data_IF_757483451674
#
_entry.id   IF_757483451674
#
_cell.length_a   1.000
_cell.length_b   1.000
_cell.length_c   1.000
_cell.angle_alpha   90.00
_cell.angle_beta   90.00
_cell.angle_gamma   90.00
#
_symmetry.space_group_name_H-M   'P 1'
#
loop_
_entity.id
_entity.type
_entity.pdbx_description
1 polymer ?
#
# COMPACT_ATOMS: atom_id res chain seq x y z
N UNK A 1 -14.79 -29.08 15.73
CA UNK A 1 -14.11 -27.72 16.54
C UNK A 1 -12.59 -27.77 15.22
N UNK A 2 -12.51 -27.00 14.20
CA UNK A 2 -11.24 -26.86 13.67
C UNK A 2 -10.13 -26.23 14.15
N UNK A 3 -8.87 -26.41 15.09
CA UNK A 3 -8.00 -25.60 15.56
C UNK A 3 -7.75 -24.33 14.66
N UNK A 4 -8.29 -23.12 15.05
CA UNK A 4 -7.22 -22.19 14.16
C UNK A 4 -6.23 -22.11 14.31
N UNK A 5 -5.13 -22.48 13.46
CA UNK A 5 -3.93 -22.40 13.67
C UNK A 5 -3.37 -20.93 13.17
N UNK A 6 -2.89 -20.14 14.22
CA UNK A 6 -2.30 -18.87 13.82
C UNK A 6 -1.40 -18.90 12.29
N UNK A 7 -1.39 -18.36 11.73
CA UNK A 7 -0.72 -17.87 9.94
C UNK A 7 0.74 -18.39 10.56
N UNK A 8 1.77 -19.21 9.72
CA UNK A 8 3.09 -18.81 10.13
C UNK A 8 3.75 -17.71 10.15
N UNK A 9 4.80 -16.72 10.39
CA UNK A 9 5.17 -15.37 10.34
C UNK A 9 5.85 -15.69 8.99
N UNK A 10 6.30 -16.95 8.48
CA UNK A 10 7.08 -16.80 7.07
C UNK A 10 6.28 -16.17 6.06
N UNK A 11 4.61 -16.61 6.27
CA UNK A 11 3.87 -16.05 5.32
C UNK A 11 3.23 -14.98 5.25
N UNK A 12 3.46 -14.51 6.86
CA UNK A 12 2.71 -12.60 6.70
C UNK A 12 3.86 -11.65 6.14
N UNK A 13 5.04 -11.75 6.11
CA UNK A 13 6.29 -11.20 6.17
C UNK A 13 6.19 -10.89 4.33
N UNK A 14 5.75 -11.54 3.55
CA UNK A 14 5.73 -11.49 2.09
C UNK A 14 4.25 -11.09 2.03
N UNK A 15 3.48 -11.71 2.60
CA UNK A 15 2.14 -11.20 1.92
C UNK A 15 1.93 -9.49 1.91
N UNK A 16 2.38 -8.95 3.47
CA UNK A 16 1.91 -7.57 3.49
C UNK A 16 3.44 -6.65 2.62
N UNK A 17 4.35 -6.85 2.35
CA UNK A 17 5.18 -6.43 1.34
C UNK A 17 4.16 -6.37 0.00
N UNK A 18 3.92 -7.79 -0.33
CA UNK A 18 3.01 -7.10 -1.55
C UNK A 18 1.73 -6.81 -1.07
N UNK A 19 1.23 -5.85 -0.20
CA UNK A 19 -0.27 -5.05 0.17
C UNK A 19 0.66 -4.28 -0.14
N UNK A 20 1.62 -3.67 0.19
CA UNK A 20 2.32 -2.09 -0.08
C UNK A 20 2.81 -2.32 -1.59
N UNK A 21 3.12 -2.69 -2.69
CA UNK A 21 3.05 -2.81 -3.45
C UNK A 21 2.09 -2.72 -4.18
N UNK A 22 0.96 -3.45 -4.02
CA UNK A 22 -0.69 -3.99 -4.79
C UNK A 22 -0.86 -2.17 -4.57
N UNK A 23 -0.64 -1.44 -3.22
CA UNK A 23 -1.27 -0.15 -2.68
C UNK A 23 -0.83 0.57 -3.81
N UNK A 24 0.83 0.84 -3.81
CA UNK A 24 1.56 1.89 -4.62
C UNK A 24 0.91 1.54 -6.10
N UNK A 25 0.73 0.39 -6.56
CA UNK A 25 0.57 0.03 -8.11
C UNK A 25 -1.06 0.59 -8.24
N UNK A 26 -1.84 0.96 -7.41
CA UNK A 26 -3.13 1.27 -7.31
C UNK A 26 -3.60 2.72 -7.27
N UNK A 27 -2.32 3.56 -6.37
CA UNK A 27 -1.83 5.04 -6.70
C UNK A 27 -1.98 5.24 -7.73
N UNK A 28 -0.60 4.78 -8.40
CA UNK A 28 -0.05 5.48 -9.43
C UNK A 28 -1.22 5.26 -10.59
N UNK A 29 -1.95 3.50 -10.68
CA UNK A 29 -2.98 4.10 -11.67
C UNK A 29 -4.21 5.05 -11.55
N UNK A 30 -4.49 5.04 -10.32
CA UNK A 30 -5.86 6.26 -10.41
C UNK A 30 -5.40 7.59 -10.41
N UNK A 31 -4.34 8.18 -9.57
CA UNK A 31 -4.43 9.30 -9.23
C UNK A 31 -3.23 9.60 -10.46
N UNK A 32 -2.31 9.13 -10.68
CA UNK A 32 -1.06 9.51 -12.20
C UNK A 32 -1.35 9.38 -13.03
N UNK A 33 -2.13 8.05 -13.66
CA UNK A 33 -2.51 7.85 -14.62
C UNK A 33 -3.87 7.68 -15.39
N UNK A 34 -5.24 7.05 -14.66
CA UNK A 34 -6.50 7.14 -15.10
C UNK A 34 -7.41 8.96 -14.87
N UNK A 35 -6.87 9.26 -13.72
CA UNK A 35 -6.95 10.83 -13.41
C UNK A 35 -6.44 11.79 -14.45
N UNK A 36 -5.27 11.75 -14.86
CA UNK A 36 -5.31 12.97 -15.59
C UNK A 36 -5.84 12.58 -17.53
N UNK A 37 -5.63 11.31 -17.25
CA UNK A 37 -5.89 10.77 -18.79
C UNK A 37 -7.77 11.09 -19.19
N UNK A 38 -8.82 10.90 -18.11
CA UNK A 38 -9.96 11.65 -18.79
C UNK A 38 -10.02 13.30 -18.91
N UNK A 39 -8.87 13.83 -18.41
CA UNK A 39 -9.34 15.15 -19.56
C UNK A 39 -8.79 15.44 -20.60
N UNK A 40 -8.01 14.45 -21.12
CA UNK A 40 -8.01 14.17 -22.80
C UNK A 40 -9.11 14.02 -23.59
N UNK A 41 -9.92 13.49 -23.03
CA UNK A 41 -11.54 13.22 -24.00
C UNK A 41 -11.85 14.01 -24.47
N UNK A 42 -12.26 14.62 -25.31
CA UNK A 42 -12.50 16.23 -26.10
C UNK A 42 -14.02 15.83 -25.70
N UNK A 43 -14.55 14.90 -25.73
CA UNK A 43 -16.34 15.00 -25.51
C UNK A 43 -16.41 15.21 -24.37
N UNK A 44 -15.62 15.15 -23.41
CA UNK A 44 -15.77 15.26 -21.74
C UNK A 44 -16.16 16.72 -21.32
N UNK A 45 -16.86 17.21 -20.82
CA UNK A 45 -17.06 18.74 -20.25
C UNK A 45 -16.05 18.86 -18.94
N UNK A 46 -15.40 19.69 -19.18
CA UNK A 46 -14.46 20.23 -17.52
C UNK A 46 -15.75 19.52 -16.56
N UNK A 47 -17.18 20.66 -16.07
CA UNK A 47 -17.99 20.09 -14.71
C UNK A 47 -17.52 18.53 -14.74
N UNK A 48 -18.47 17.68 -16.02
CA UNK A 48 -18.77 16.26 -15.81
C UNK A 48 -17.45 15.71 -15.43
N UNK A 49 -15.69 16.22 -16.02
CA UNK A 49 -14.65 15.77 -15.82
C UNK A 49 -14.44 15.69 -13.91
N UNK A 50 -15.03 17.01 -13.55
CA UNK A 50 -14.61 17.26 -12.56
C UNK A 50 -15.46 16.19 -11.34
N UNK A 51 -16.56 16.04 -11.65
CA UNK A 51 -17.85 15.34 -10.67
C UNK A 51 -17.42 13.85 -10.99
N UNK A 52 -16.78 12.98 -12.09
CA UNK A 52 -16.05 11.70 -12.33
C UNK A 52 -14.91 11.79 -11.35
N UNK A 53 -14.15 12.52 -11.37
CA UNK A 53 -13.08 12.78 -10.47
C UNK A 53 -13.49 12.54 -8.76
N UNK A 54 -14.03 13.57 -8.37
CA UNK A 54 -14.42 13.86 -7.01
C UNK A 54 -15.33 12.35 -6.75
N UNK A 55 -15.91 11.50 -7.32
CA UNK A 55 -16.70 10.24 -7.07
C UNK A 55 -15.41 9.61 -6.84
N UNK A 56 -14.38 8.95 -8.28
CA UNK A 56 -13.14 8.31 -8.09
C UNK A 56 -12.18 8.42 -7.29
N UNK A 57 -11.74 9.54 -6.75
CA UNK A 57 -11.06 9.88 -5.28
C UNK A 57 -11.92 9.71 -4.07
N UNK A 58 -13.07 9.57 -4.34
CA UNK A 58 -14.09 9.31 -2.80
C UNK A 58 -13.60 7.46 -2.88
N UNK A 59 -13.70 6.88 -3.86
CA UNK A 59 -14.31 5.44 -3.93
C UNK A 59 -12.69 5.15 -3.74
N UNK A 60 -11.59 5.48 -4.89
CA UNK A 60 -10.21 5.07 -4.25
C UNK A 60 -9.77 5.63 -2.83
N UNK A 61 -10.03 6.77 -2.39
CA UNK A 61 -9.40 6.73 -0.42
C UNK A 61 -10.26 5.73 0.32
N UNK A 62 -11.44 4.78 -0.04
CA UNK A 62 -12.15 3.96 0.45
C UNK A 62 -11.36 2.42 0.56
N UNK A 63 -10.83 2.66 -1.07
CA UNK A 63 -9.62 1.02 -1.03
C UNK A 63 -8.46 1.65 -0.13
N UNK A 64 -7.86 2.96 -0.38
CA UNK A 64 -6.83 2.68 0.77
C UNK A 64 -6.86 2.52 2.03
N UNK A 65 -7.98 3.06 2.74
CA UNK A 65 -8.29 2.86 4.03
C UNK A 65 -8.57 1.46 4.33
N UNK A 66 -9.17 0.82 3.25
CA UNK A 66 -9.27 -0.85 3.44
C UNK A 66 -7.86 -1.71 3.58
N UNK A 67 -6.85 -1.15 2.73
CA UNK A 67 -5.47 -1.14 2.62
C UNK A 67 -4.86 -1.12 3.78
N UNK A 68 -4.76 0.32 4.23
CA UNK A 68 -4.19 0.13 5.35
C UNK A 68 -4.96 -0.31 6.71
N UNK A 69 -6.24 -0.72 6.87
CA UNK A 69 -7.16 -1.43 7.93
C UNK A 69 -6.11 -3.02 8.06
N UNK A 70 -5.97 -3.11 6.84
CA UNK A 70 -5.24 -4.74 6.51
C UNK A 70 -4.10 -4.79 6.50
N UNK A 71 -3.35 -3.97 6.39
CA UNK A 71 -1.58 -3.62 7.10
C UNK A 71 -2.19 -3.58 8.31
N UNK A 72 -2.49 -2.62 9.30
CA UNK A 72 -2.84 -3.10 10.63
C UNK A 72 -3.37 -4.14 11.09
N UNK A 73 -4.17 -4.85 10.50
CA UNK A 73 -4.43 -6.33 11.24
C UNK A 73 -3.14 -7.67 10.97
N UNK A 74 -2.49 -7.05 10.05
CA UNK A 74 -1.83 -8.31 9.44
C UNK A 74 -0.43 -8.02 10.46
N UNK A 75 -0.29 -6.86 11.04
CA UNK A 75 1.15 -6.09 11.76
C UNK A 75 0.94 -6.55 13.10
N UNK A 76 -0.49 -6.36 13.76
CA UNK A 76 -1.10 -6.90 15.21
C UNK A 76 -0.42 -8.55 14.79
N UNK A 77 -0.74 -9.42 13.92
CA UNK A 77 -0.92 -10.83 14.15
C UNK A 77 0.86 -10.43 13.85
N UNK A 78 1.84 -10.15 13.27
CA UNK A 78 3.10 -10.06 13.46
C UNK A 78 3.90 -10.70 13.79
N UNK A 79 3.26 -9.76 15.91
CA UNK A 79 3.71 -9.58 16.29
C UNK A 79 5.45 -8.65 16.68
N UNK A 80 6.31 -8.24 15.92
CA UNK A 80 7.25 -8.18 16.21
C UNK A 80 8.36 -6.85 15.27
N UNK A 81 7.20 -6.52 14.05
CA UNK A 81 8.16 -5.61 12.85
C UNK A 81 7.92 -4.12 13.41
N UNK A 82 7.57 -3.50 14.33
CA UNK A 82 7.16 -2.13 14.59
C UNK A 82 7.50 -1.12 13.33
N UNK A 83 8.42 -1.59 12.45
CA UNK A 83 9.20 -0.40 11.17
C UNK A 83 7.88 -0.96 10.31
N UNK A 84 7.28 -1.93 10.25
CA UNK A 84 6.10 -2.19 9.45
C UNK A 84 4.86 -1.45 9.95
N UNK A 85 4.60 -1.70 11.11
CA UNK A 85 3.75 -0.99 11.71
C UNK A 85 3.96 0.93 11.23
N UNK A 86 5.00 1.28 11.86
CA UNK A 86 5.22 2.38 11.00
C UNK A 86 5.38 3.15 9.88
N UNK A 87 5.24 2.02 8.83
CA UNK A 87 5.21 1.92 6.97
C UNK A 87 3.42 2.30 7.13
N UNK A 88 3.17 1.64 7.56
CA UNK A 88 1.69 1.74 7.54
C UNK A 88 0.94 2.83 8.20
N UNK A 89 1.38 3.31 9.13
CA UNK A 89 1.28 4.54 9.92
C UNK A 89 1.17 5.52 9.06
N UNK A 90 2.40 5.58 8.31
CA UNK A 90 3.11 6.88 7.64
C UNK A 90 2.17 6.85 6.57
N UNK A 91 1.94 5.89 5.73
CA UNK A 91 0.90 6.29 4.89
C UNK A 91 -0.50 6.23 5.07
N UNK A 92 -1.33 5.50 6.23
CA UNK A 92 -2.19 5.71 6.69
C UNK A 92 -2.30 7.55 6.97
N UNK A 93 -1.71 8.06 7.41
CA UNK A 93 -1.94 9.16 8.06
C UNK A 93 -1.98 10.29 7.37
N UNK A 94 -1.09 10.00 5.99
CA UNK A 94 -1.44 10.53 4.87
C UNK A 94 -2.70 10.44 4.21
N UNK A 95 -3.08 9.16 3.74
CA UNK A 95 -4.62 8.97 3.62
C UNK A 95 -5.54 9.43 4.30
N UNK A 96 -5.56 9.44 5.71
CA UNK A 96 -6.60 10.18 6.97
C UNK A 96 -6.50 11.93 6.42
N UNK A 97 -5.19 12.34 6.28
CA UNK A 97 -5.22 13.56 5.67
C UNK A 97 -5.90 14.22 4.78
N UNK A 98 -5.85 13.76 3.98
CA UNK A 98 -6.61 13.56 2.60
C UNK A 98 -8.12 13.01 2.52
N UNK A 99 -8.56 11.88 3.02
CA UNK A 99 -10.18 11.63 3.37
C UNK A 99 -10.97 12.94 4.55
N UNK A 100 -10.40 13.45 5.80
CA UNK A 100 -10.62 14.34 6.50
C UNK A 100 -10.77 15.29 6.09
N UNK A 101 -9.60 16.08 5.59
CA UNK A 101 -9.24 17.45 4.86
C UNK A 101 -9.20 17.93 3.70
N UNK A 102 -8.56 17.05 3.03
CA UNK A 102 -8.13 17.55 1.52
C UNK A 102 -9.31 17.31 0.59
N UNK A 103 -9.88 16.18 0.75
CA UNK A 103 -11.10 15.54 -0.10
C UNK A 103 -12.86 16.28 0.04
N UNK A 104 -13.12 16.64 1.26
CA UNK A 104 -13.79 17.37 1.39
C UNK A 104 -13.51 18.90 1.10
N UNK A 105 -12.47 20.07 1.11
CA UNK A 105 -12.38 21.07 0.91
C UNK A 105 -12.06 20.90 -1.00
N UNK A 106 -11.75 19.65 -1.37
CA UNK A 106 -12.20 20.23 -3.09
C UNK A 106 -13.14 20.02 -3.37
N UNK A 107 -13.68 19.15 -2.91
CA UNK A 107 -15.33 18.68 -2.80
C UNK A 107 -16.28 20.16 -3.24
N UNK A 108 -16.01 20.83 -1.71
CA UNK A 108 -17.05 21.94 -1.91
C UNK A 108 -16.57 23.04 -3.42
N UNK A 109 -15.19 22.81 -3.78
CA UNK A 109 -14.54 24.11 -4.82
C UNK A 109 -15.37 22.69 -5.97
N UNK A 110 -15.82 21.84 -6.38
CA UNK A 110 -16.24 21.39 -7.61
C UNK A 110 -17.64 21.70 -7.41
N UNK A 111 -18.07 21.33 -6.31
CA UNK A 111 -19.66 21.82 -6.10
C UNK A 111 -19.91 23.31 -6.19
N UNK A 112 -19.24 24.43 -5.98
CA UNK A 112 -19.12 25.45 -6.31
C UNK A 112 -19.12 25.82 -8.01
N UNK A 113 -18.37 24.95 -8.16
CA UNK A 113 -18.53 25.26 -9.84
C UNK A 113 -19.13 25.21 -10.32
N UNK A 114 -20.00 23.76 -10.06
CA UNK A 114 -21.51 22.92 -10.69
C UNK A 114 -22.55 24.04 -10.41
N UNK A 115 -22.65 24.61 -9.44
CA UNK A 115 -23.39 25.49 -8.61
C UNK A 115 -23.92 27.28 -9.32
N UNK A 116 -22.71 27.20 -10.51
CA UNK A 116 -22.54 28.89 -11.00
C UNK A 116 -22.51 30.02 -9.76
N UNK A 117 -22.01 29.05 -8.33
CA UNK A 117 -21.81 29.96 -7.69
C UNK A 117 -20.36 31.20 -7.49
N UNK A 118 -20.48 32.18 -6.67
CA UNK A 118 -19.41 32.80 -7.18
C UNK A 118 -17.86 32.22 -6.52
N UNK A 119 -17.13 32.35 -7.43
CA UNK A 119 -15.82 32.07 -7.67
C UNK A 119 -15.18 31.93 -6.18
N UNK A 120 -14.60 30.49 -5.55
CA UNK A 120 -13.58 30.44 -4.33
C UNK A 120 -12.51 30.73 -5.06
N UNK A 121 -11.83 31.78 -3.90
CA UNK A 121 -10.39 32.15 -4.58
C UNK A 121 -9.84 31.17 -4.99
N UNK A 122 -8.57 31.39 -5.29
CA UNK A 122 -7.07 30.46 -5.67
C UNK A 122 -6.91 29.43 -4.51
N UNK A 123 -6.74 28.50 -4.81
CA UNK A 123 -5.99 27.53 -3.74
C UNK A 123 -5.13 26.26 -4.34
N UNK A 124 -3.96 26.17 -3.88
CA UNK A 124 -2.62 24.77 -3.99
C UNK A 124 -3.37 23.69 -3.31
N UNK A 125 -4.89 23.59 -2.69
CA UNK A 125 -4.96 22.20 -2.32
C UNK A 125 -5.18 21.30 -2.96
N UNK A 126 -4.95 21.31 -4.35
CA UNK A 126 -5.06 20.12 -5.33
C UNK A 126 -3.51 20.27 -5.45
N UNK A 127 -2.75 20.79 -5.34
CA UNK A 127 -1.46 20.46 -5.34
C UNK A 127 -0.83 19.98 -4.38
N UNK A 128 -1.10 20.29 -3.53
CA UNK A 128 -0.77 19.80 -1.77
C UNK A 128 -1.17 18.03 -2.34
N UNK A 129 -2.36 17.66 -2.48
CA UNK A 129 -3.11 16.54 -2.92
C UNK A 129 -2.45 15.98 -3.40
N UNK A 130 -1.74 16.15 -4.68
CA UNK A 130 -1.00 15.24 -5.55
C UNK A 130 0.58 15.16 -4.85
N UNK A 131 1.09 16.26 -4.14
CA UNK A 131 2.38 16.34 -3.74
C UNK A 131 2.35 15.14 -2.39
N UNK A 132 1.38 15.44 -1.65
CA UNK A 132 1.25 14.07 -0.62
C UNK A 132 1.00 12.56 -1.34
N UNK A 133 0.50 12.62 -2.46
CA UNK A 133 -0.24 11.47 -3.13
C UNK A 133 1.38 10.85 -3.97
N UNK A 134 2.14 11.70 -4.38
CA UNK A 134 3.29 11.31 -4.36
C UNK A 134 4.68 11.10 -3.57
N UNK A 135 4.49 11.21 -2.35
CA UNK A 135 5.19 10.92 -1.25
C UNK A 135 4.53 9.88 -0.66
N UNK A 136 3.66 9.66 -0.12
CA UNK A 136 2.86 8.17 -0.33
C UNK A 136 3.30 7.19 -0.98
N UNK A 137 3.01 7.39 -2.35
CA UNK A 137 3.53 6.47 -3.58
C UNK A 137 4.64 6.00 -3.24
N UNK A 138 5.96 7.04 -2.67
CA UNK A 138 7.20 6.66 -2.91
C UNK A 138 7.67 5.70 -1.57
N UNK A 139 6.97 6.47 -0.55
CA UNK A 139 6.91 5.36 1.12
C UNK A 139 6.65 4.36 0.29
N UNK A 140 5.23 3.96 -0.24
CA UNK A 140 4.90 2.45 -0.18
C UNK A 140 5.94 1.35 -0.73
N UNK A 141 6.51 2.28 -2.46
CA UNK A 141 7.19 1.67 -3.02
C UNK A 141 8.99 0.96 -2.19
N UNK A 142 9.31 2.24 -0.90
CA UNK A 142 9.97 1.96 -0.63
C UNK A 142 9.86 0.73 0.77
N UNK A 143 8.89 0.75 1.20
CA UNK A 143 8.21 -0.53 2.14
C UNK A 143 8.31 -1.73 1.68
N UNK A 144 7.88 -1.76 -0.03
CA UNK A 144 7.03 -2.68 -0.78
C UNK A 144 8.37 -3.60 -1.07
N UNK A 145 9.75 -2.69 -1.57
CA UNK A 145 10.88 -3.36 -2.12
C UNK A 145 11.57 -3.37 -1.16
N UNK A 146 11.50 -2.74 -0.14
CA UNK A 146 12.98 -2.93 0.98
C UNK A 146 12.62 -4.48 1.62
N UNK A 147 11.16 -4.82 1.62
CA UNK A 147 10.67 -5.93 2.27
C UNK A 147 10.98 -7.43 1.38
N UNK A 148 11.26 -6.78 -0.06
CA UNK A 148 11.62 -8.02 -0.98
C UNK A 148 12.90 -8.32 -1.13
N UNK A 149 13.64 -7.37 -0.63
CA UNK A 149 14.97 -7.35 -0.77
C UNK A 149 15.56 -7.98 0.64
N UNK A 150 15.25 -7.68 1.64
CA UNK A 150 15.20 -8.20 3.60
C UNK A 150 14.66 -10.28 3.03
N UNK A 151 13.69 -10.23 2.65
CA UNK A 151 13.17 -11.21 2.28
C UNK A 151 13.83 -12.92 1.23
N UNK A 152 14.25 -11.69 0.65
CA UNK A 152 15.51 -12.71 -0.47
C UNK A 152 16.79 -13.33 0.30
N UNK A 153 16.94 -12.41 1.30
CA UNK A 153 18.64 -12.90 2.20
C UNK A 153 18.32 -13.76 2.89
N UNK A 154 17.33 -14.21 3.23
CA UNK A 154 16.52 -15.06 3.95
C UNK A 154 16.39 -16.59 3.93
N UNK A 155 16.37 -16.78 2.59
CA UNK A 155 16.48 -18.21 2.31
C UNK A 155 17.79 -18.91 2.88
N UNK A 156 17.43 -19.50 3.85
CA UNK A 156 17.97 -20.63 4.41
C UNK A 156 18.63 -21.30 3.07
N UNK A 157 20.23 -21.48 2.72
CA UNK A 157 20.81 -22.29 1.55
C UNK A 157 20.10 -23.96 1.77
N UNK A 158 19.09 -24.49 1.32
CA UNK A 158 18.55 -25.75 1.22
C UNK A 158 20.00 -27.17 1.24
N UNK A 159 20.29 -26.69 2.61
CA UNK A 159 21.25 -28.00 3.03
C UNK A 159 20.35 -29.31 2.39
N UNK A 160 21.37 -29.38 0.93
CA UNK A 160 21.54 -30.99 0.65
C UNK A 160 21.51 -31.97 1.25
N UNK A 161 21.34 -32.55 1.97
CA UNK A 161 21.39 -33.90 2.82
C UNK A 161 22.01 -34.88 2.03
N UNK A 162 23.59 -34.97 1.75
CA UNK A 162 24.17 -35.51 0.95
C UNK A 162 24.00 -37.27 1.78
N UNK A 163 23.13 -38.01 0.66
CA UNK A 163 23.10 -39.15 0.80
C UNK A 163 24.57 -39.85 0.67
N UNK A 164 24.77 -40.28 1.74
CA UNK A 164 26.36 -41.77 2.07
C UNK A 164 27.81 -41.26 3.00
N UNK A 165 27.21 -40.52 3.97
CA UNK A 165 28.54 -40.82 5.08
C UNK A 165 28.28 -41.67 5.13
N UNK A 166 29.12 -42.92 4.76
CA UNK A 166 29.32 -44.38 5.90
C UNK A 166 29.93 -44.44 7.21
N UNK A 167 28.98 -44.42 7.58
CA UNK A 167 29.63 -45.00 8.95
C UNK A 167 30.54 -45.80 9.22
N UNK A 168 31.93 -45.41 9.32
CA UNK A 168 32.74 -47.08 10.21
C UNK A 168 32.42 -46.99 11.36
N UNK A 169 32.19 -48.49 11.20
CA UNK A 169 32.03 -48.96 12.54
C UNK A 169 33.52 -49.44 12.77
N UNK A 170 33.73 -48.69 13.73
CA UNK A 170 35.03 -49.40 14.52
C UNK A 170 34.97 -50.60 14.84
N UNK A 171 35.58 -51.60 14.66
CA UNK A 171 35.53 -52.78 15.62
C UNK A 171 36.04 -52.70 17.10
N UNK A 172 35.49 -54.03 17.74
CA UNK A 172 36.37 -53.05 19.61
C UNK A 172 37.57 -54.02 19.40
N UNK A 173 38.71 -53.34 19.33
CA UNK A 173 40.14 -54.45 20.08
C UNK A 173 39.88 -55.30 21.55
N UNK A 174 39.95 -56.45 20.97
CA UNK A 174 39.94 -57.38 21.98
C UNK A 174 41.62 -57.47 22.68
N UNK A 175 41.53 -56.89 24.30
CA UNK A 175 42.48 -57.67 25.10
C UNK A 175 43.03 -59.01 25.06
#
# INVERSE_FOLDING_TARGET
>A
MIPFSRPDRSEIEPLGTKIYLLWAGVSIGVAFLATPAKFLAPSLALPVALDVGRHTFRVYNNVELALFALLLILGLWAQRRWRWYLGALVAGAIVLAQALWLIPALDLRVLALQADATPLPPSNMHTVYVALEALKVLWLLTMGFGGLIAGGNGRPAVRVRRPGAKRTIQAPRRA
#
